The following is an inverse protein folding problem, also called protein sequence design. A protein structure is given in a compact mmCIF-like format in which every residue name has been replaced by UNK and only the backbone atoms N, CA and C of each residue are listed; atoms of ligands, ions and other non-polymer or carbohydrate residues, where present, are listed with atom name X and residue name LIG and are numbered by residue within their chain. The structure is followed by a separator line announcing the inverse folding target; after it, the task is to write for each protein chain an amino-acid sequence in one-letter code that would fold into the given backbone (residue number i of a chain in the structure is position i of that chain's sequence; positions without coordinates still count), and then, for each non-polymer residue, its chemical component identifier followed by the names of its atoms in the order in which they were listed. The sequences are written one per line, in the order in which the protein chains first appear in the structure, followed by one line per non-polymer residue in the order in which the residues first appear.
data_IF_824900129494
#
_entry.id   IF_824900129494
#
_cell.length_a   1.000
_cell.length_b   1.000
_cell.length_c   1.000
_cell.angle_alpha   90.00
_cell.angle_beta   90.00
_cell.angle_gamma   90.00
#
_symmetry.space_group_name_H-M   'P 1'
#
loop_
_entity.id
_entity.type
_entity.pdbx_description
1 polymer ?
#
# COMPACT_ATOMS: atom_id res chain seq x y z
N UNK A 1 -18.04 -7.90 -4.83
CA UNK A 1 -17.59 -8.73 -3.98
C UNK A 1 -15.99 -8.32 -3.77
N UNK A 2 -15.65 -7.79 -2.32
CA UNK A 2 -14.23 -7.02 -2.26
C UNK A 2 -14.04 -7.40 -0.48
N UNK A 3 -14.98 -7.79 0.30
CA UNK A 3 -14.75 -7.45 1.23
C UNK A 3 -14.81 -9.45 1.93
N UNK A 4 -14.18 -9.11 3.40
CA UNK A 4 -13.50 -10.35 4.23
C UNK A 4 -14.10 -10.84 5.45
N UNK A 5 -13.98 -12.01 5.74
CA UNK A 5 -15.05 -12.60 6.88
C UNK A 5 -14.18 -13.51 7.00
N UNK A 6 -13.85 -13.59 8.82
CA UNK A 6 -13.29 -14.33 8.79
C UNK A 6 -13.82 -15.78 9.24
N UNK A 7 -12.94 -17.16 9.75
CA UNK A 7 -12.97 -18.40 9.15
C UNK A 7 -12.14 -18.97 10.59
N UNK A 8 -12.92 -20.26 11.65
CA UNK A 8 -11.83 -20.21 12.83
C UNK A 8 -10.93 -20.92 12.38
N UNK A 9 -9.52 -20.15 13.11
CA UNK A 9 -7.59 -20.08 12.99
C UNK A 9 -7.38 -21.93 13.16
N UNK A 10 -8.61 -22.64 13.51
CA UNK A 10 -7.99 -24.41 13.51
C UNK A 10 -8.07 -24.54 12.03
N UNK A 11 -8.55 -23.59 11.32
CA UNK A 11 -8.59 -23.88 9.62
C UNK A 11 -7.51 -23.58 8.83
N UNK A 12 -6.86 -23.04 9.32
CA UNK A 12 -5.71 -22.85 8.61
C UNK A 12 -5.47 -23.73 7.60
N UNK A 13 -4.86 -23.51 6.26
CA UNK A 13 -4.74 -24.50 5.44
C UNK A 13 -5.47 -25.43 4.82
N UNK A 14 -6.79 -25.72 5.28
CA UNK A 14 -7.56 -26.57 4.93
C UNK A 14 -8.64 -26.11 4.06
N UNK A 15 -9.40 -26.64 3.10
CA UNK A 15 -10.42 -26.17 2.49
C UNK A 15 -11.63 -26.36 3.03
N UNK A 16 -12.49 -25.26 2.51
CA UNK A 16 -13.51 -25.46 3.67
C UNK A 16 -15.13 -25.33 2.59
N UNK A 17 -16.16 -25.36 2.75
CA UNK A 17 -17.30 -25.53 1.96
C UNK A 17 -18.43 -23.89 1.79
N UNK A 18 -18.56 -22.67 0.96
CA UNK A 18 -19.63 -21.61 1.57
C UNK A 18 -20.49 -21.88 1.14
N UNK A 19 -21.38 -21.28 1.81
CA UNK A 19 -23.04 -21.33 1.16
C UNK A 19 -23.11 -19.90 1.62
N UNK A 20 -23.37 -19.19 0.39
CA UNK A 20 -23.83 -17.95 0.03
C UNK A 20 -25.12 -17.34 -0.27
N UNK A 21 -26.01 -17.01 0.78
CA UNK A 21 -27.08 -16.94 0.39
C UNK A 21 -27.73 -15.12 0.19
N UNK A 22 -28.87 -14.55 0.52
CA UNK A 22 -29.12 -13.34 -0.31
C UNK A 22 -28.22 -12.49 1.75
N UNK A 23 -28.45 -12.57 2.75
CA UNK A 23 -27.77 -12.46 3.75
C UNK A 23 -26.80 -12.94 4.60
N UNK A 24 -26.40 -13.95 4.32
CA UNK A 24 -25.58 -14.54 4.96
C UNK A 24 -23.95 -14.86 4.35
N UNK A 25 -23.19 -14.96 4.60
CA UNK A 25 -21.95 -16.03 4.49
C UNK A 25 -22.18 -17.44 5.44
N UNK A 26 -21.88 -18.45 5.01
CA UNK A 26 -22.16 -19.39 6.01
C UNK A 26 -20.87 -20.50 5.95
N UNK A 27 -19.01 -21.03 6.27
CA UNK A 27 -18.44 -21.86 6.30
C UNK A 27 -19.03 -23.09 6.61
N UNK A 28 -18.88 -24.16 6.14
CA UNK A 28 -18.79 -25.29 6.60
C UNK A 28 -17.40 -25.93 6.11
N UNK A 29 -18.02 -27.41 6.84
CA UNK A 29 -16.89 -28.30 6.92
C UNK A 29 -17.71 -29.90 6.92
N UNK A 30 -17.63 -30.48 5.74
CA UNK A 30 -18.43 -31.77 5.62
C UNK A 30 -20.09 -31.25 5.37
N UNK A 31 -20.56 -31.43 6.88
CA UNK A 31 -22.45 -31.18 7.01
C UNK A 31 -22.58 -30.40 8.15
N UNK A 32 -21.51 -29.65 8.98
CA UNK A 32 -21.42 -28.86 9.85
C UNK A 32 -20.96 -27.34 9.71
N UNK A 33 -21.73 -26.54 10.19
CA UNK A 33 -21.53 -25.12 9.67
C UNK A 33 -20.45 -24.44 11.43
N UNK A 34 -19.42 -24.15 10.83
CA UNK A 34 -18.11 -23.65 11.94
C UNK A 34 -18.82 -22.17 12.41
N UNK A 35 -19.09 -21.35 11.32
CA UNK A 35 -19.11 -19.65 11.29
C UNK A 35 -20.14 -19.33 10.13
N UNK A 36 -20.61 -18.36 10.83
CA UNK A 36 -21.64 -17.22 9.87
C UNK A 36 -21.62 -16.16 10.19
N UNK A 37 -21.93 -15.20 8.64
CA UNK A 37 -21.51 -13.60 8.88
C UNK A 37 -22.56 -13.05 8.17
N UNK A 38 -23.46 -12.08 8.28
CA UNK A 38 -24.18 -11.46 7.57
C UNK A 38 -23.02 -10.44 6.51
N UNK A 39 -23.96 -10.55 5.09
CA UNK A 39 -23.42 -9.88 4.26
C UNK A 39 -23.25 -8.87 4.25
N UNK A 40 -22.03 -7.95 3.65
CA UNK A 40 -22.03 -6.85 3.51
C UNK A 40 -22.73 -6.23 2.53
N UNK A 41 -23.70 -4.63 2.76
CA UNK A 41 -24.16 -4.13 1.80
C UNK A 41 -23.77 -3.93 0.37
N UNK A 42 -24.38 -3.84 -1.04
CA UNK A 42 -23.41 -3.23 -2.20
C UNK A 42 -22.46 -2.36 -2.13
N UNK A 43 -23.02 -1.54 -1.59
CA UNK A 43 -22.47 -0.20 -1.43
C UNK A 43 -20.79 -0.44 -0.34
N UNK A 44 -20.86 -1.30 -0.13
CA UNK A 44 -19.54 -1.49 1.38
C UNK A 44 -18.32 -2.62 -0.07
N UNK A 45 -17.37 -2.25 0.27
CA UNK A 45 -16.07 -2.53 -0.08
C UNK A 45 -15.16 -2.43 0.95
N UNK A 46 -13.99 -3.32 0.72
CA UNK A 46 -13.03 -3.93 1.86
C UNK A 46 -12.99 -3.56 2.99
N UNK A 47 -13.96 -3.89 3.64
CA UNK A 47 -14.54 -4.41 5.13
C UNK A 47 -14.05 -5.63 5.40
N UNK A 48 -14.23 -5.80 7.05
CA UNK A 48 -14.13 -6.71 7.25
C UNK A 48 -15.23 -7.41 8.71
N UNK A 49 -15.35 -8.28 8.64
CA UNK A 49 -16.70 -9.35 9.36
C UNK A 49 -15.63 -10.10 10.11
N UNK A 50 -15.13 -10.15 11.05
CA UNK A 50 -14.56 -11.15 12.12
C UNK A 50 -15.57 -11.27 13.34
N UNK A 51 -15.84 -12.62 13.29
CA UNK A 51 -16.10 -13.35 15.08
C UNK A 51 -14.77 -13.50 15.87
N UNK A 52 -15.06 -13.20 17.24
CA UNK A 52 -14.40 -12.95 18.42
C UNK A 52 -13.83 -15.06 18.29
N UNK A 53 -15.08 -15.93 18.11
CA UNK A 53 -14.52 -17.46 18.13
C UNK A 53 -13.84 -17.91 17.07
N UNK A 54 -13.64 -17.13 16.14
CA UNK A 54 -12.67 -17.56 14.56
C UNK A 54 -11.22 -17.29 15.61
N UNK A 55 -10.83 -16.04 16.51
CA UNK A 55 -9.54 -16.12 16.41
C UNK A 55 -8.82 -17.28 17.20
N UNK A 56 -7.35 -17.47 17.31
CA UNK A 56 -6.64 -17.78 17.87
C UNK A 56 -6.65 -17.86 19.04
N UNK A 57 -6.98 -18.82 20.06
CA UNK A 57 -6.92 -18.82 21.81
C UNK A 57 -5.39 -19.14 22.21
N UNK A 58 -5.19 -18.20 22.66
CA UNK A 58 -3.80 -18.80 23.91
C UNK A 58 -2.20 -17.72 23.28
N UNK A 59 -1.22 -18.01 24.06
CA UNK A 59 -0.23 -16.95 24.28
C UNK A 59 0.65 -17.00 23.31
N UNK A 60 0.79 -18.14 22.64
CA UNK A 60 1.51 -18.39 21.79
C UNK A 60 1.16 -17.97 20.50
N UNK A 61 0.24 -17.10 20.11
CA UNK A 61 -0.37 -16.00 18.92
C UNK A 61 0.55 -14.64 19.66
N UNK A 62 1.45 -14.46 19.82
CA UNK A 62 2.00 -13.12 19.85
C UNK A 62 1.54 -12.18 19.19
N UNK A 63 0.35 -11.37 18.71
CA UNK A 63 0.26 -10.29 17.90
C UNK A 63 1.37 -9.59 17.66
N UNK A 64 1.24 -8.78 16.02
CA UNK A 64 2.17 -7.65 16.38
C UNK A 64 1.56 -6.91 16.88
N UNK A 65 1.90 -6.01 17.99
CA UNK A 65 0.70 -4.82 18.40
C UNK A 65 1.60 -3.73 18.20
N UNK A 66 0.96 -2.79 18.44
CA UNK A 66 1.37 -0.85 18.04
C UNK A 66 3.01 -0.98 18.71
N UNK A 67 3.13 -1.50 19.78
CA UNK A 67 3.79 -0.40 20.27
C UNK A 67 5.19 -1.40 19.48
N UNK A 68 5.31 -2.48 19.11
CA UNK A 68 6.40 -3.12 18.79
C UNK A 68 6.80 -2.56 17.36
N UNK A 69 5.36 -2.70 16.66
CA UNK A 69 5.62 -2.13 15.46
C UNK A 69 5.65 -0.28 15.72
N UNK A 70 5.78 -0.08 16.26
CA UNK A 70 6.39 1.99 16.50
C UNK A 70 8.01 1.41 16.87
N UNK A 71 8.32 0.64 17.99
CA UNK A 71 9.24 0.27 18.47
C UNK A 71 10.16 -0.22 17.35
N UNK A 72 10.24 -1.28 15.99
CA UNK A 72 10.63 -1.21 14.60
C UNK A 72 10.80 0.26 14.21
N UNK A 73 9.74 0.78 14.21
CA UNK A 73 9.92 1.94 13.02
C UNK A 73 11.22 3.08 13.90
N UNK A 74 11.25 3.56 15.09
CA UNK A 74 11.99 3.88 15.61
C UNK A 74 13.57 3.67 15.10
N UNK A 75 13.48 2.30 14.76
CA UNK A 75 15.10 1.45 14.85
C UNK A 75 15.57 2.25 13.12
N UNK A 76 14.47 2.42 12.39
CA UNK A 76 14.64 2.60 10.73
C UNK A 76 14.94 4.58 11.06
N UNK A 77 14.17 5.16 11.32
CA UNK A 77 14.24 6.37 11.82
C UNK A 77 13.01 7.55 12.08
N UNK A 78 13.09 8.80 12.30
CA UNK A 78 12.18 9.21 12.34
C UNK A 78 10.74 9.35 11.56
N UNK A 79 11.37 9.57 10.07
CA UNK A 79 10.28 9.27 8.82
C UNK A 79 9.37 8.46 8.96
N UNK A 80 10.01 7.36 9.00
CA UNK A 80 9.64 6.13 8.91
C UNK A 80 8.58 6.08 10.16
N UNK A 81 8.63 6.49 11.36
CA UNK A 81 8.01 6.84 12.58
C UNK A 81 6.72 7.10 11.85
N UNK A 82 6.84 8.65 11.89
CA UNK A 82 5.96 9.54 11.01
C UNK A 82 5.15 8.35 9.83
N UNK A 83 5.77 7.97 8.65
CA UNK A 83 4.68 7.09 7.73
C UNK A 83 3.89 6.12 8.95
N UNK A 84 4.39 5.29 9.99
CA UNK A 84 3.88 4.14 10.67
C UNK A 84 2.12 4.85 11.56
N UNK A 85 2.80 6.51 11.76
CA UNK A 85 1.95 6.93 12.76
C UNK A 85 0.41 7.37 11.78
N UNK A 86 1.26 7.94 10.86
CA UNK A 86 -0.22 8.71 9.44
C UNK A 86 -1.00 7.01 9.17
N UNK A 87 -0.44 5.46 8.69
CA UNK A 87 -1.10 4.26 8.74
C UNK A 87 -2.22 4.23 9.79
N UNK A 88 -1.54 4.10 11.07
CA UNK A 88 -2.24 4.25 11.85
C UNK A 88 -3.70 5.32 12.55
N UNK A 89 -3.57 6.39 11.65
CA UNK A 89 -4.52 7.90 11.94
C UNK A 89 -5.46 7.66 10.66
N UNK A 90 -4.96 6.69 9.82
CA UNK A 90 -5.87 6.30 8.33
C UNK A 90 -6.79 5.29 8.54
N UNK A 91 -6.97 4.39 9.84
CA UNK A 91 -7.43 3.57 10.19
C UNK A 91 -8.77 3.93 10.99
N UNK A 92 -9.79 3.23 11.34
CA UNK A 92 -10.61 3.17 12.64
C UNK A 92 -10.32 2.37 13.83
N UNK A 93 -9.52 1.45 13.44
CA UNK A 93 -9.04 0.16 14.39
C UNK A 93 -7.81 0.04 13.90
N UNK A 94 -6.62 0.45 15.25
CA UNK A 94 -5.26 0.00 14.93
C UNK A 94 -4.71 -1.11 14.11
N UNK A 95 -5.28 -2.76 14.71
CA UNK A 95 -4.99 -3.30 14.09
C UNK A 95 -5.69 -3.92 12.52
N UNK A 96 -6.14 -2.84 11.62
CA UNK A 96 -6.26 -2.84 10.23
C UNK A 96 -5.20 -2.18 9.76
N UNK A 97 -4.18 -1.75 10.81
CA UNK A 97 -3.32 -0.99 10.36
C UNK A 97 -2.09 -1.77 10.43
N UNK A 98 -2.15 -2.66 10.89
CA UNK A 98 -0.70 -4.00 10.90
C UNK A 98 -0.40 -4.02 9.81
N UNK A 99 -0.88 -4.66 8.67
CA UNK A 99 -0.01 -4.91 8.03
C UNK A 99 0.21 -4.30 6.89
N UNK A 100 -0.05 -3.00 6.71
CA UNK A 100 0.06 -1.72 6.21
C UNK A 100 1.34 -1.49 6.44
N UNK A 101 1.76 -1.04 7.98
CA UNK A 101 3.09 -0.48 8.36
C UNK A 101 3.88 -1.87 8.53
N UNK A 102 3.68 -3.09 8.73
CA UNK A 102 4.57 -4.31 8.45
C UNK A 102 4.51 -4.15 7.36
N UNK A 103 4.10 -3.99 6.37
CA UNK A 103 4.68 -3.86 4.99
C UNK A 103 5.88 -3.00 4.60
N UNK A 104 5.14 -1.46 4.67
CA UNK A 104 6.27 -0.64 5.27
C UNK A 104 7.46 -1.08 5.91
N UNK A 105 7.85 -1.37 7.00
CA UNK A 105 8.90 -1.87 7.24
C UNK A 105 9.19 -2.94 7.05
N UNK A 106 8.65 -4.19 6.54
CA UNK A 106 9.26 -4.87 5.58
C UNK A 106 10.37 -4.38 4.42
N UNK A 107 10.40 -3.54 4.10
CA UNK A 107 11.31 -3.16 3.44
C UNK A 107 12.76 -2.81 3.26
N UNK A 108 12.96 -2.76 4.50
CA UNK A 108 13.74 -2.80 5.42
C UNK A 108 15.07 -4.29 5.57
N UNK A 109 14.01 -5.40 4.54
CA UNK A 109 14.97 -6.91 4.25
C UNK A 109 15.29 -7.00 2.53
N UNK A 110 14.84 -5.84 2.08
CA UNK A 110 15.77 -5.76 0.77
C UNK A 110 16.30 -4.38 0.55
N UNK A 111 16.06 -3.17 1.49
CA UNK A 111 16.85 -2.16 1.49
C UNK A 111 17.49 -2.04 2.39
N UNK A 112 18.42 -1.06 2.48
CA UNK A 112 19.45 -0.46 3.82
C UNK A 112 17.76 0.40 4.42
N UNK A 113 18.08 0.28 6.21
CA UNK A 113 17.25 1.21 6.36
C UNK A 113 17.60 2.90 6.23
N UNK A 114 18.19 3.20 5.57
CA UNK A 114 18.88 4.33 5.04
C UNK A 114 18.13 4.58 4.28
N UNK A 115 18.21 3.72 3.01
CA UNK A 115 17.41 4.33 1.76
C UNK A 115 15.74 4.19 1.59
N UNK A 116 15.19 3.77 3.12
CA UNK A 116 13.72 3.25 3.49
C UNK A 116 13.78 4.48 4.17
N UNK A 117 14.39 5.39 4.47
CA UNK A 117 13.75 6.36 5.48
C UNK A 117 14.24 7.57 4.61
N UNK A 118 15.11 7.85 3.51
CA UNK A 118 14.88 8.49 2.37
C UNK A 118 13.74 8.56 1.94
N UNK A 119 13.34 7.38 1.37
CA UNK A 119 12.32 7.14 0.78
C UNK A 119 11.24 7.85 1.20
N UNK A 120 11.08 7.28 2.46
CA UNK A 120 9.67 7.85 3.55
C UNK A 120 9.90 9.18 3.81
N UNK A 121 11.26 10.05 3.73
CA UNK A 121 11.06 11.10 3.24
C UNK A 121 9.94 11.98 2.27
N UNK A 122 11.00 11.30 1.15
CA UNK A 122 10.19 11.62 -0.18
C UNK A 122 8.92 11.35 -0.47
N UNK A 123 8.23 10.19 0.16
CA UNK A 123 6.45 9.96 0.35
C UNK A 123 5.77 11.37 0.92
N UNK A 124 6.23 11.45 2.08
CA UNK A 124 5.87 12.29 3.12
C UNK A 124 6.15 14.03 2.55
N UNK A 125 6.81 14.44 1.41
CA UNK A 125 6.97 15.64 1.27
C UNK A 125 6.03 15.54 -0.32
N UNK A 126 5.20 14.44 -0.51
CA UNK A 126 3.92 14.76 -1.58
C UNK A 126 3.39 13.88 -0.97
N UNK A 127 1.96 14.97 -1.58
CA UNK A 127 0.39 14.67 -1.40
C UNK A 127 -0.19 14.00 -0.81
N UNK A 128 0.47 12.74 -0.50
CA UNK A 128 0.12 11.35 -0.16
C UNK A 128 -0.24 11.68 1.42
N UNK A 129 -1.68 11.62 1.93
CA UNK A 129 -1.81 11.83 3.34
C UNK A 129 -1.22 10.61 4.26
N UNK A 130 -1.52 9.34 3.31
CA UNK A 130 -1.34 8.34 4.21
C UNK A 130 -0.24 7.54 2.90
N UNK A 131 1.15 7.55 3.33
CA UNK A 131 2.10 6.57 2.41
C UNK A 131 1.91 5.11 2.87
N UNK A 132 1.83 4.54 1.92
CA UNK A 132 2.04 2.98 2.04
C UNK A 132 3.17 2.17 0.97
N UNK A 133 2.83 0.97 1.11
CA UNK A 133 4.01 0.01 0.65
C UNK A 133 4.21 0.46 -0.59
N UNK A 134 2.59 0.61 -1.47
CA UNK A 134 2.57 0.65 -2.72
C UNK A 134 3.47 2.56 -3.41
N UNK A 135 3.70 3.43 -2.63
CA UNK A 135 4.01 4.66 -2.65
C UNK A 135 5.89 4.63 -2.74
N UNK A 136 5.88 3.78 -1.34
CA UNK A 136 7.43 3.67 -1.50
C UNK A 136 8.38 2.92 -2.26
N UNK A 137 7.72 1.46 -2.68
CA UNK A 137 8.10 0.94 -3.64
C UNK A 137 8.84 1.06 -4.79
N UNK A 138 7.87 2.23 -5.45
CA UNK A 138 8.65 2.63 -6.94
C UNK A 138 9.93 3.49 -6.42
N UNK A 139 9.88 4.62 -5.43
CA UNK A 139 10.93 5.45 -4.95
C UNK A 139 12.47 4.59 -4.81
N UNK A 140 11.83 3.59 -3.95
CA UNK A 140 13.16 2.42 -3.93
C UNK A 140 13.52 1.82 -5.08
N UNK A 141 12.94 1.52 -5.84
CA UNK A 141 13.09 0.26 -7.09
C UNK A 141 13.70 1.89 -8.16
N UNK A 142 13.22 2.79 -8.45
CA UNK A 142 13.67 4.06 -9.72
C UNK A 142 15.01 4.45 -8.60
N UNK A 143 15.29 4.02 -7.49
CA UNK A 143 16.69 4.98 -6.69
C UNK A 143 16.42 6.46 -6.38
N UNK A 144 15.13 7.14 -6.70
CA UNK A 144 15.03 8.53 -6.20
C UNK A 144 15.29 8.65 -4.77
N UNK A 145 15.62 7.59 -3.92
CA UNK A 145 15.85 8.08 -2.76
C UNK A 145 17.74 7.82 -2.12
N UNK A 146 18.05 7.82 -3.71
CA UNK A 146 19.48 8.35 -3.29
C UNK A 146 19.90 9.79 -3.83
N UNK A 147 20.96 9.83 -2.88
CA UNK A 147 21.63 11.55 -2.91
C UNK A 147 22.11 11.78 -4.02
N UNK A 148 21.32 12.08 -5.20
CA UNK A 148 21.63 12.27 -6.62
C UNK A 148 20.87 12.59 -7.73
N UNK A 149 20.18 11.90 -7.30
CA UNK A 149 18.09 12.16 -8.06
C UNK A 149 17.29 13.26 -8.03
N UNK A 150 18.17 14.25 -6.62
CA UNK A 150 17.64 15.38 -6.48
C UNK A 150 17.83 16.71 -7.96
N UNK A 151 17.98 15.90 -9.29
CA UNK A 151 17.12 16.80 -10.37
C UNK A 151 16.03 17.56 -9.41
N UNK A 152 16.09 18.24 -8.51
CA UNK A 152 15.04 19.25 -8.83
C UNK A 152 15.26 20.24 -9.94
N UNK A 153 13.83 20.27 -10.27
CA UNK A 153 13.42 20.83 -11.79
C UNK A 153 13.21 22.31 -11.18
N UNK A 154 14.52 22.87 -10.57
CA UNK A 154 14.78 24.40 -10.70
C UNK A 154 14.55 24.80 -12.08
N UNK A 155 12.95 25.25 -12.34
CA UNK A 155 13.42 26.34 -13.51
C UNK A 155 14.29 27.04 -13.58
N UNK A 156 16.08 26.60 -14.24
CA UNK A 156 16.91 27.16 -14.36
C UNK A 156 16.25 27.90 -15.38
N UNK A 157 16.06 29.04 -15.70
CA UNK A 157 16.14 29.79 -17.00
C UNK A 157 17.79 29.23 -17.90
N UNK A 158 17.77 28.21 -18.63
CA UNK A 158 19.36 27.62 -19.21
C UNK A 158 18.48 28.01 -20.71
N UNK A 159 19.25 29.74 -20.63
CA UNK A 159 19.51 30.46 -21.96
C UNK A 159 19.63 29.08 -23.34
N UNK A 160 19.13 28.88 -23.95
CA UNK A 160 19.37 27.98 -24.72
C UNK A 160 20.68 28.44 -25.79
N UNK A 161 21.94 27.31 -25.78
CA UNK A 161 22.77 27.66 -26.97
C UNK A 161 22.17 26.83 -28.18
N UNK A 162 22.03 27.14 -28.93
CA UNK A 162 21.62 26.00 -29.93
C UNK A 162 22.52 24.91 -30.33
N UNK A 163 22.09 23.86 -29.84
CA UNK A 163 22.41 23.04 -30.44
C UNK A 163 21.67 22.87 -31.77
N UNK A 164 22.44 21.83 -33.01
CA UNK A 164 22.17 21.50 -34.01
C UNK A 164 20.34 21.25 -33.82
N UNK A 165 19.36 21.66 -33.77
CA UNK A 165 18.08 20.87 -33.42
C UNK A 165 17.68 20.49 -34.92
N UNK A 166 16.80 19.04 -35.01
CA UNK A 166 16.59 18.42 -36.18
C UNK A 166 15.82 19.63 -36.80
N UNK A 167 15.82 19.45 -37.99
CA UNK A 167 15.06 20.35 -39.32
C UNK A 167 13.59 20.20 -38.76
N UNK A 168 12.74 20.60 -38.58
CA UNK A 168 11.27 20.55 -38.04
C UNK A 168 10.69 20.97 -39.32
N UNK A 169 10.35 20.21 -40.14
CA UNK A 169 9.40 20.90 -41.83
C UNK A 169 8.33 21.97 -41.59
N UNK A 170 8.20 23.26 -41.57
CA UNK A 170 6.80 23.79 -41.30
C UNK A 170 6.00 23.61 -42.12
N UNK A 171 4.81 24.23 -41.59
CA UNK A 171 3.62 23.75 -42.32
C UNK A 171 2.88 23.93 -43.28
N UNK A 172 3.55 25.07 -44.13
CA UNK A 172 3.89 24.65 -45.89
C UNK A 172 4.44 23.43 -46.38
N UNK A 173 5.20 22.69 -46.05
CA UNK A 173 5.54 21.13 -46.21
C UNK A 173 4.59 20.06 -46.32
N UNK A 174 3.26 20.67 -45.63
CA UNK A 174 2.50 19.86 -45.97
C UNK A 174 1.14 20.40 -46.65
N UNK A 175 1.15 21.74 -46.81
CA UNK A 175 0.48 22.64 -47.88
C UNK A 175 0.08 21.73 -49.16
N UNK A 176 1.06 20.92 -49.36
CA UNK A 176 0.92 20.24 -51.33
C UNK A 176 -0.64 20.00 -51.54
N UNK A 177 -0.88 21.21 -52.46
CA UNK A 177 -1.97 21.13 -53.40
C UNK A 177 -2.99 21.87 -52.86
N UNK A 178 -3.58 22.64 -53.30
CA UNK A 178 -4.77 23.65 -54.12
C UNK A 178 -3.93 24.45 -54.80
N UNK A 179 -3.79 23.49 -56.43
CA UNK A 179 -3.92 24.17 -57.41
C UNK A 179 -5.00 24.57 -57.53
N UNK A 180 -5.30 26.01 -58.24
CA UNK A 180 -5.68 26.71 -59.00
C UNK A 180 -5.84 28.46 -59.53
#
# INVERSE_FOLDING_TARGET
EKNFYSVPYSLIGQAVDLRVTAQLVEVYRNHERLTSHLLFGEHVTNEYRTNDADQPQGEKYREWDTVRIRAWAERVGPQMVTVVSRIFESVPVEEQGFDAALAVLRLTRRYSSERVEHACQIALESRVRSPRYAHLRPILETGQDRAGTRRRHRFEDASPEPEPGGYVRGAGYYAGGSTR
#
